data_IF_396865354124
#
_entry.id   IF_396865354124
#
_cell.length_a   1.000
_cell.length_b   1.000
_cell.length_c   1.000
_cell.angle_alpha   90.00
_cell.angle_beta   90.00
_cell.angle_gamma   90.00
#
_symmetry.space_group_name_H-M   'P 1'
#
loop_
_entity.id
_entity.type
_entity.pdbx_description
1 polymer ?
#
# COMPACT_ATOMS: atom_id res chain seq x y z
N UNK A 1 10.63 13.60 -10.07
CA UNK A 1 9.87 13.16 -9.52
C UNK A 1 8.99 12.01 -9.18
N UNK A 2 9.01 11.32 -8.41
CA UNK A 2 8.57 9.82 -8.50
C UNK A 2 7.19 9.55 -7.63
N UNK A 3 6.47 8.60 -8.31
CA UNK A 3 5.09 8.47 -7.26
C UNK A 3 4.96 7.00 -6.88
N UNK A 4 5.12 7.02 -5.46
CA UNK A 4 5.11 5.81 -4.92
C UNK A 4 3.82 5.16 -4.42
N UNK A 5 3.72 4.04 -4.57
CA UNK A 5 2.34 3.57 -4.32
C UNK A 5 2.46 2.41 -3.59
N UNK A 6 1.52 1.91 -2.55
CA UNK A 6 2.37 0.84 -1.14
C UNK A 6 0.32 0.75 -1.58
N UNK A 7 0.49 -0.87 -1.67
CA UNK A 7 -0.54 -1.89 -1.10
C UNK A 7 0.04 -2.56 -0.16
N UNK A 8 -0.40 -2.68 1.31
CA UNK A 8 -0.67 -3.14 2.41
C UNK A 8 -1.45 -3.89 2.72
N UNK A 9 -1.19 -5.75 2.43
CA UNK A 9 -2.53 -6.42 2.69
C UNK A 9 -2.53 -7.27 3.84
N UNK A 10 -1.39 -6.59 4.27
CA UNK A 10 -1.57 -7.10 6.41
C UNK A 10 -1.50 -5.93 6.83
N UNK A 11 -2.59 -5.39 7.36
CA UNK A 11 -2.59 -4.48 8.02
C UNK A 11 -1.86 -4.65 9.35
N UNK A 12 -1.60 -5.38 9.77
CA UNK A 12 -0.58 -5.41 10.98
C UNK A 12 0.66 -4.92 10.88
N UNK A 13 1.06 -4.28 10.05
CA UNK A 13 2.34 -3.51 9.41
C UNK A 13 1.97 -2.26 9.30
N UNK A 14 1.23 -2.19 9.45
CA UNK A 14 0.81 -0.59 8.99
C UNK A 14 1.55 0.65 9.97
N UNK A 15 1.79 0.52 11.36
CA UNK A 15 2.32 1.11 11.90
C UNK A 15 3.70 1.18 11.50
N UNK A 16 4.82 -0.34 10.83
CA UNK A 16 5.55 0.12 10.42
C UNK A 16 5.86 0.70 9.53
N UNK A 17 5.21 0.59 8.42
CA UNK A 17 4.88 1.60 7.03
C UNK A 17 5.32 2.58 7.35
N UNK A 18 4.25 3.79 8.71
CA UNK A 18 3.83 4.89 8.48
C UNK A 18 4.96 5.38 8.97
N UNK A 19 5.74 4.49 10.45
CA UNK A 19 7.15 4.87 10.91
C UNK A 19 8.39 5.06 9.63
N UNK A 20 8.57 4.22 8.63
CA UNK A 20 9.31 4.07 7.52
C UNK A 20 9.53 5.30 6.68
N UNK A 21 8.20 5.33 6.65
CA UNK A 21 7.78 6.45 5.72
C UNK A 21 8.20 8.24 6.48
N UNK A 22 7.89 8.26 7.97
CA UNK A 22 8.51 9.20 8.80
C UNK A 22 9.96 9.22 8.60
N UNK A 23 10.72 8.15 8.67
CA UNK A 23 12.26 8.12 9.12
C UNK A 23 12.61 8.50 7.95
N UNK A 24 12.06 7.97 6.52
CA UNK A 24 12.48 8.34 5.22
C UNK A 24 12.24 9.87 4.57
N UNK A 25 11.51 10.40 5.47
CA UNK A 25 11.05 11.77 5.59
C UNK A 25 10.18 11.94 4.00
N UNK A 26 9.24 10.81 3.66
CA UNK A 26 8.47 10.99 2.62
C UNK A 26 7.07 11.31 3.49
N UNK A 27 6.73 12.76 3.19
CA UNK A 27 5.80 13.56 4.18
C UNK A 27 5.07 14.37 2.98
N UNK A 28 4.85 13.52 2.12
CA UNK A 28 3.68 14.51 0.71
C UNK A 28 2.59 12.79 0.10
N UNK A 29 2.31 12.00 1.24
CA UNK A 29 1.57 10.62 1.89
C UNK A 29 0.32 11.10 1.85
N UNK A 30 -0.72 10.37 1.03
CA UNK A 30 -1.92 9.79 1.93
C UNK A 30 -2.22 8.28 1.77
N UNK A 31 -2.90 8.28 2.49
CA UNK A 31 -3.47 6.70 3.09
C UNK A 31 -5.09 6.58 3.13
N UNK A 32 -4.99 5.31 2.53
CA UNK A 32 -6.92 5.08 2.05
C UNK A 32 -6.78 3.57 2.64
N UNK A 33 -7.82 3.38 3.22
CA UNK A 33 -8.20 2.14 3.67
C UNK A 33 -9.62 1.66 2.47
N UNK A 34 -9.15 0.25 2.29
CA UNK A 34 -10.28 -0.21 1.55
C UNK A 34 -10.44 -1.41 1.47
N UNK A 35 -10.79 -2.28 -0.02
CA UNK A 35 -10.90 -3.88 0.55
C UNK A 35 -11.29 -4.30 -0.74
N UNK A 36 -10.82 -5.35 -0.94
CA UNK A 36 -10.18 -6.41 -1.63
C UNK A 36 -11.68 -6.20 -2.87
N UNK A 37 -11.19 -6.52 -4.22
CA UNK A 37 -12.41 -6.91 -5.20
C UNK A 37 -13.38 -7.86 -4.90
N UNK A 38 -12.68 -9.59 -4.47
CA UNK A 38 -13.09 -10.37 -3.83
C UNK A 38 -13.66 -10.10 -2.92
N UNK A 39 -13.55 -9.67 -1.56
CA UNK A 39 -14.28 -9.50 -0.79
C UNK A 39 -15.35 -8.13 -0.81
N UNK A 40 -15.83 -7.27 -1.59
CA UNK A 40 -16.28 -6.64 -2.24
C UNK A 40 -17.59 -7.31 -2.89
N UNK A 41 -16.75 -8.26 -3.57
CA UNK A 41 -18.26 -8.89 -4.91
C UNK A 41 -19.08 -10.11 -3.61
N UNK A 42 -18.22 -10.42 -2.52
CA UNK A 42 -18.63 -11.49 -1.59
C UNK A 42 -19.73 -11.04 -0.91
N UNK A 43 -19.51 -9.65 -0.31
CA UNK A 43 -20.01 -8.79 0.20
C UNK A 43 -21.58 -8.01 -0.30
N UNK A 44 -21.54 -7.65 -1.42
CA UNK A 44 -22.43 -6.58 -2.16
C UNK A 44 -23.10 -7.43 -3.49
N UNK A 45 -22.21 -8.92 -3.52
CA UNK A 45 -23.44 -9.50 -4.49
C UNK A 45 -23.79 -10.37 -4.10
N UNK A 46 -25.09 -10.61 -3.55
CA UNK A 46 -25.81 -12.00 -3.16
C UNK A 46 -25.64 -12.98 -4.28
N UNK A 47 -25.60 -12.88 -5.36
CA UNK A 47 -25.08 -14.10 -6.45
C UNK A 47 -23.80 -14.74 -5.61
N UNK A 48 -22.52 -14.09 -5.03
CA UNK A 48 -21.73 -14.79 -5.67
C UNK A 48 -21.35 -15.23 -3.75
N UNK A 49 -22.45 -15.27 -2.68
CA UNK A 49 -22.01 -15.22 -1.41
C UNK A 49 -22.38 -17.13 -1.24
N UNK A 50 -22.90 -17.75 -2.07
CA UNK A 50 -22.96 -19.35 -2.39
C UNK A 50 -21.91 -19.72 -2.62
N UNK A 51 -20.44 -18.98 -3.11
CA UNK A 51 -19.27 -19.42 -4.21
C UNK A 51 -18.10 -19.59 -3.14
N UNK A 52 -18.72 -18.67 -2.01
CA UNK A 52 -17.25 -18.35 -0.84
C UNK A 52 -17.64 -18.85 0.15
N UNK A 53 -16.36 -19.58 1.32
CA UNK A 53 -17.12 -19.49 2.34
C UNK A 53 -16.97 -18.98 3.60
N UNK A 54 -17.52 -19.12 3.98
CA UNK A 54 -18.48 -17.97 5.31
C UNK A 54 -16.96 -17.64 5.88
N UNK A 55 -15.86 -18.42 6.05
CA UNK A 55 -14.54 -17.26 6.67
C UNK A 55 -14.07 -16.56 5.77
N UNK A 56 -14.75 -16.31 4.39
CA UNK A 56 -14.10 -15.18 3.56
C UNK A 56 -15.20 -13.75 4.11
N UNK A 57 -16.23 -13.83 4.71
CA UNK A 57 -16.89 -13.19 5.55
C UNK A 57 -16.20 -11.85 6.05
N UNK A 58 -15.29 -11.86 6.86
CA UNK A 58 -14.48 -11.37 7.44
C UNK A 58 -13.76 -10.13 6.43
N UNK A 59 -14.36 -9.15 6.34
CA UNK A 59 -13.67 -8.24 5.75
C UNK A 59 -12.22 -7.41 5.70
N UNK A 60 -11.47 -8.37 5.22
CA UNK A 60 -9.85 -8.22 4.94
C UNK A 60 -9.80 -6.83 3.99
N UNK A 61 -9.53 -5.59 5.19
CA UNK A 61 -9.03 -4.53 4.86
C UNK A 61 -7.81 -4.14 3.74
N UNK A 62 -7.51 -3.50 2.99
CA UNK A 62 -6.38 -3.34 2.99
C UNK A 62 -6.04 -1.86 2.76
N UNK A 63 -4.92 -1.11 2.67
CA UNK A 63 -4.31 -0.17 2.99
C UNK A 63 -3.35 0.39 1.86
N UNK A 64 -3.86 1.24 0.66
CA UNK A 64 -3.31 2.27 -0.16
C UNK A 64 -2.73 3.13 0.36
N UNK A 65 -1.10 3.49 0.11
CA UNK A 65 -0.26 4.46 0.36
C UNK A 65 0.19 4.83 -0.92
N UNK A 66 -0.67 6.66 -1.29
CA UNK A 66 -0.08 7.19 -2.74
C UNK A 66 0.90 8.31 -1.81
N UNK A 67 2.15 8.43 -2.57
CA UNK A 67 3.24 9.14 -2.25
C UNK A 67 3.97 10.02 -3.24
N UNK A 68 4.51 11.34 -3.41
CA UNK A 68 5.18 11.95 -4.18
C UNK A 68 6.42 12.34 -3.68
N UNK A 69 7.55 11.29 -4.08
CA UNK A 69 8.85 11.86 -3.53
C UNK A 69 10.08 11.90 -4.63
N UNK A 70 10.88 13.05 -3.88
CA UNK A 70 11.41 13.84 -4.74
C UNK A 70 12.67 13.15 -5.12
N UNK A 71 13.28 12.47 -4.42
CA UNK A 71 14.71 11.94 -4.56
C UNK A 71 14.47 10.61 -4.30
N UNK A 72 15.31 9.29 -5.29
CA UNK A 72 15.11 7.96 -4.90
C UNK A 72 16.10 7.18 -4.07
N UNK A 73 16.97 8.49 -3.39
CA UNK A 73 17.62 7.90 -1.94
C UNK A 73 16.52 7.73 -0.48
N UNK A 74 15.75 8.31 -0.97
CA UNK A 74 14.17 8.41 0.57
C UNK A 74 13.34 6.74 0.18
N UNK A 75 13.23 6.76 -1.11
CA UNK A 75 12.85 5.20 -1.31
C UNK A 75 13.39 4.06 -1.40
N UNK A 76 14.98 4.17 -1.36
CA UNK A 76 16.26 3.15 -0.91
C UNK A 76 16.29 3.43 0.69
N UNK A 77 15.52 4.46 1.64
CA UNK A 77 16.05 4.61 2.82
C UNK A 77 15.13 3.74 3.47
N UNK A 78 13.27 4.46 2.92
CA UNK A 78 12.53 3.75 3.63
C UNK A 78 12.14 1.88 2.82
N UNK A 79 12.57 1.57 2.20
CA UNK A 79 12.76 -0.02 2.08
C UNK A 79 13.97 -0.92 2.72
N UNK A 80 14.64 -0.32 2.99
CA UNK A 80 16.12 -0.59 4.20
C UNK A 80 15.54 -0.98 5.74
N UNK A 81 15.17 0.63 5.79
CA UNK A 81 14.27 0.29 7.18
C UNK A 81 12.62 -1.32 6.86
N UNK A 82 12.16 -1.07 6.40
CA UNK A 82 11.34 -2.24 6.01
C UNK A 82 11.76 -3.26 5.96
N UNK A 83 13.01 -3.50 5.53
CA UNK A 83 14.00 -4.94 5.70
C UNK A 83 14.04 -4.67 7.17
N UNK A 84 14.75 -4.01 7.77
CA UNK A 84 15.40 -4.14 9.23
C UNK A 84 14.31 -4.17 10.12
N UNK A 85 12.83 -3.40 9.79
CA UNK A 85 11.57 -4.18 10.70
C UNK A 85 11.23 -5.56 10.44
N UNK A 86 11.92 -6.43 9.76
CA UNK A 86 11.66 -7.63 9.79
C UNK A 86 10.72 -7.96 8.63
N UNK A 87 10.42 -6.89 8.09
CA UNK A 87 8.94 -7.01 6.75
C UNK A 87 8.97 -7.50 5.76
N UNK A 88 8.50 -8.86 4.77
CA UNK A 88 8.78 -9.45 3.33
C UNK A 88 8.60 -8.40 2.56
N UNK A 89 9.45 -7.76 2.03
CA UNK A 89 8.46 -6.68 0.91
C UNK A 89 8.54 -7.44 -0.33
N UNK A 90 9.24 -8.90 -0.65
CA UNK A 90 9.51 -9.47 -1.79
C UNK A 90 7.77 -10.38 -1.92
N UNK A 91 7.37 -10.37 -0.55
CA UNK A 91 6.17 -11.24 -0.79
C UNK A 91 4.56 -10.32 -0.88
N UNK A 92 4.16 -10.10 -1.93
CA UNK A 92 3.21 -9.48 -2.19
C UNK A 92 1.72 -9.82 -1.65
N UNK A 93 1.69 -10.79 -1.04
CA UNK A 93 0.48 -11.23 -0.41
C UNK A 93 0.34 -10.30 0.99
N UNK A 94 1.44 -9.48 1.30
CA UNK A 94 1.44 -8.81 2.42
C UNK A 94 1.90 -7.82 2.04
N UNK A 95 2.65 -6.94 1.04
CA UNK A 95 2.89 -5.95 0.66
C UNK A 95 3.11 -5.69 -1.22
N UNK A 96 2.55 -4.51 -1.54
CA UNK A 96 3.20 -4.46 -2.78
C UNK A 96 3.83 -2.92 -2.68
N UNK A 97 4.58 -2.86 -3.25
CA UNK A 97 5.52 -1.23 -3.65
C UNK A 97 5.88 -1.18 -5.19
N UNK A 98 5.09 0.03 -5.13
CA UNK A 98 5.36 -0.03 -7.30
C UNK A 98 5.70 1.86 -7.54
N UNK A 99 6.90 1.78 -8.12
CA UNK A 99 7.37 3.19 -8.47
C UNK A 99 7.59 3.60 -9.86
N UNK A 100 7.40 4.78 -10.05
CA UNK A 100 7.68 5.57 -11.75
C UNK A 100 8.10 6.99 -11.39
N UNK A 101 8.33 7.36 -12.36
CA UNK A 101 8.73 8.44 -12.67
C UNK A 101 7.45 9.79 -12.86
N UNK A 102 6.96 10.41 -12.56
CA UNK A 102 5.90 11.24 -13.15
C UNK A 102 6.81 12.87 -13.13
N UNK A 103 5.87 13.24 -13.96
CA UNK A 103 5.55 14.68 -14.37
C UNK A 103 4.52 14.94 -13.65
N UNK A 104 4.90 17.16 -13.31
CA UNK A 104 3.78 17.48 -12.22
C UNK A 104 3.00 18.54 -13.69
N UNK A 105 1.83 18.54 -13.69
CA UNK A 105 1.14 19.73 -14.58
C UNK A 105 1.52 21.12 -14.59
N UNK A 106 2.70 21.02 -13.17
CA UNK A 106 3.47 22.34 -12.87
C UNK A 106 4.53 22.80 -13.66
N UNK A 107 4.89 21.54 -13.77
CA UNK A 107 6.07 21.77 -14.96
C UNK A 107 6.12 21.87 -15.98
N UNK A 108 4.69 22.56 -16.86
CA UNK A 108 4.16 22.69 -17.46
C UNK A 108 3.75 23.89 -18.18
N UNK A 109 3.46 24.88 -16.77
CA UNK A 109 3.18 26.18 -16.44
C UNK A 109 4.48 27.20 -16.55
#
# INVERSE_FOLDING_TARGET
MIFLYIKLADINYKEDILLALESSEIYKASLVEGINLDNALTRDLALFRGFFDKEHEEEKLVIIINALVDKKERIKEFVFILKESGLDIENEEIIRILTWEVESLKDYL
#
